data_IF_844000106380
#
_entry.id   IF_844000106380
#
_cell.length_a   1.000
_cell.length_b   1.000
_cell.length_c   1.000
_cell.angle_alpha   90.00
_cell.angle_beta   90.00
_cell.angle_gamma   90.00
#
_symmetry.space_group_name_H-M   'P 1'
#
loop_
_entity.id
_entity.type
_entity.pdbx_description
1 polymer ?
#
# COMPACT_ATOMS: atom_id res chain seq x y z
N UNK A 1 -22.76 24.71 27.81
CA UNK A 1 -21.73 24.38 27.04
C UNK A 1 -20.74 23.41 27.78
N UNK A 2 -21.11 22.33 26.93
CA UNK A 2 -20.33 21.08 27.23
C UNK A 2 -19.11 20.96 26.18
N UNK A 3 -17.89 21.40 26.90
CA UNK A 3 -16.00 21.71 26.48
C UNK A 3 -15.85 20.04 26.31
N UNK A 4 -16.24 19.57 24.74
CA UNK A 4 -15.43 18.06 25.15
C UNK A 4 -13.94 17.87 24.92
N UNK A 5 -13.79 17.48 25.99
CA UNK A 5 -11.78 17.37 26.25
C UNK A 5 -11.27 16.59 25.06
N UNK A 6 -10.91 16.94 24.10
CA UNK A 6 -9.86 16.63 23.18
C UNK A 6 -8.70 15.72 23.73
N UNK A 7 -8.68 14.72 23.93
CA UNK A 7 -7.21 13.94 24.15
C UNK A 7 -6.32 13.78 22.58
N UNK A 8 -4.98 14.41 23.03
CA UNK A 8 -4.55 14.49 21.90
C UNK A 8 -2.96 13.07 22.00
N UNK A 9 -2.65 11.94 21.18
CA UNK A 9 -1.82 11.27 21.13
C UNK A 9 -0.88 11.79 20.20
N UNK A 10 0.21 11.39 20.65
CA UNK A 10 1.58 11.87 19.58
C UNK A 10 2.31 10.32 19.89
N UNK A 11 2.64 10.37 18.45
CA UNK A 11 3.78 8.94 18.22
C UNK A 11 4.43 9.03 17.38
N UNK A 12 6.21 8.64 17.43
CA UNK A 12 7.02 8.20 15.64
C UNK A 12 6.74 7.19 15.53
N UNK A 13 6.98 7.38 14.30
CA UNK A 13 7.25 6.07 13.00
C UNK A 13 8.43 5.02 13.46
N UNK A 14 9.31 5.61 14.19
CA UNK A 14 10.50 4.95 13.80
C UNK A 14 11.15 4.45 15.79
N UNK A 15 11.10 3.46 16.50
CA UNK A 15 10.98 2.26 15.88
C UNK A 15 9.26 1.95 15.63
N UNK A 16 8.36 1.22 13.73
CA UNK A 16 6.95 0.75 13.99
C UNK A 16 6.89 -0.27 15.03
N UNK A 17 5.59 0.12 15.46
CA UNK A 17 5.10 -1.70 16.69
C UNK A 17 5.34 -2.68 15.32
N UNK A 18 5.12 -2.67 14.69
CA UNK A 18 4.79 -3.88 13.50
C UNK A 18 5.64 -3.91 12.20
N UNK A 19 5.87 -4.56 11.63
CA UNK A 19 6.64 -4.89 10.03
C UNK A 19 6.12 -5.93 9.60
N UNK A 20 5.11 -5.76 8.65
CA UNK A 20 4.78 -6.70 7.98
C UNK A 20 4.85 -7.08 6.44
N UNK A 21 6.18 -7.80 7.16
CA UNK A 21 6.52 -8.63 5.05
C UNK A 21 5.79 -8.89 4.10
N UNK A 22 5.65 -9.11 3.00
CA UNK A 22 5.32 -9.68 1.92
C UNK A 22 6.13 -10.22 0.56
N UNK A 23 5.85 -10.98 -0.35
CA UNK A 23 6.67 -10.97 -1.41
C UNK A 23 7.24 -9.99 -2.07
N UNK A 24 6.04 -8.86 -2.16
CA UNK A 24 6.93 -7.52 -3.63
C UNK A 24 7.03 -6.89 -2.27
N UNK A 25 7.12 -6.54 -1.17
CA UNK A 25 7.02 -5.29 -0.31
C UNK A 25 6.81 -5.53 1.40
N UNK A 26 6.85 -4.37 1.99
CA UNK A 26 6.27 -4.53 3.17
C UNK A 26 5.58 -3.42 3.91
N UNK A 27 5.23 -3.54 4.77
CA UNK A 27 4.52 -2.35 5.62
C UNK A 27 4.98 -1.84 6.91
N UNK A 28 5.45 -0.60 7.24
CA UNK A 28 6.02 -0.46 8.59
C UNK A 28 4.99 0.01 9.80
N UNK A 29 3.98 -0.54 10.35
CA UNK A 29 2.84 -0.07 10.93
C UNK A 29 2.54 0.37 12.15
N UNK A 30 2.36 1.47 12.52
CA UNK A 30 1.60 2.42 13.96
C UNK A 30 0.47 2.38 14.08
N UNK A 31 0.33 1.84 15.76
CA UNK A 31 -1.45 1.93 16.33
C UNK A 31 -1.42 3.47 16.98
N UNK A 32 -2.57 3.88 16.47
CA UNK A 32 -3.02 5.09 17.25
C UNK A 32 -4.71 5.40 17.45
N UNK A 33 -5.20 5.69 18.45
CA UNK A 33 -6.16 5.62 18.72
C UNK A 33 -7.48 4.26 18.09
N UNK A 34 -6.85 3.31 17.82
CA UNK A 34 -7.37 2.16 17.00
C UNK A 34 -7.52 2.13 15.28
N UNK A 35 -6.76 3.22 15.04
CA UNK A 35 -6.37 2.59 13.93
C UNK A 35 -4.77 2.44 13.56
N UNK A 36 -4.59 2.06 12.55
CA UNK A 36 -3.42 1.35 11.79
C UNK A 36 -2.88 2.50 11.02
N UNK A 37 -1.93 2.98 10.76
CA UNK A 37 -1.38 3.71 9.68
C UNK A 37 0.33 3.24 9.53
N UNK A 38 1.04 3.67 8.19
CA UNK A 38 1.99 3.07 8.05
C UNK A 38 2.99 3.24 6.90
N UNK A 39 4.19 3.54 6.64
CA UNK A 39 4.66 3.88 4.78
C UNK A 39 4.42 2.47 4.42
N UNK A 40 3.78 2.16 3.03
CA UNK A 40 4.15 0.79 2.65
C UNK A 40 4.85 1.13 1.36
N UNK A 41 6.12 -0.12 0.96
CA UNK A 41 6.80 0.02 0.14
C UNK A 41 6.54 -1.04 -0.79
N UNK A 42 6.06 -1.35 -1.97
CA UNK A 42 5.75 -2.47 -3.30
C UNK A 42 6.72 -1.96 -4.52
N UNK A 43 7.17 -3.09 -4.83
CA UNK A 43 7.97 -3.07 -6.17
C UNK A 43 7.16 -3.40 -7.47
N UNK A 44 6.71 -2.62 -8.37
CA UNK A 44 5.40 -2.59 -8.80
C UNK A 44 6.50 -3.24 -10.70
N UNK A 45 5.40 -3.66 -11.42
CA UNK A 45 5.93 -4.53 -12.34
C UNK A 45 5.38 -3.88 -14.11
N UNK A 46 6.30 -3.50 -14.48
CA UNK A 46 5.52 -3.07 -15.77
C UNK A 46 5.13 -4.59 -16.91
N UNK A 47 4.15 -4.80 -17.14
CA UNK A 47 3.42 -5.27 -17.92
C UNK A 47 3.78 -4.89 -19.30
N UNK A 48 4.58 -6.45 -19.91
CA UNK A 48 5.15 -6.27 -21.33
C UNK A 48 3.83 -6.39 -22.40
N UNK A 49 3.30 -5.21 -23.02
CA UNK A 49 2.26 -5.77 -23.83
C UNK A 49 2.79 -6.06 -24.98
N UNK A 50 2.64 -7.50 -25.87
CA UNK A 50 3.51 -7.61 -26.92
C UNK A 50 2.67 -6.67 -28.08
N UNK A 51 3.63 -6.35 -29.24
CA UNK A 51 3.11 -5.66 -30.06
C UNK A 51 1.92 -6.50 -30.73
N UNK A 52 0.78 -6.17 -31.11
CA UNK A 52 -0.24 -6.71 -31.37
C UNK A 52 -0.22 -6.13 -32.79
N UNK A 53 0.00 -7.47 -34.20
CA UNK A 53 0.29 -7.06 -35.62
C UNK A 53 -1.08 -7.05 -35.99
N UNK A 54 -1.80 -5.91 -36.35
CA UNK A 54 -2.93 -5.49 -36.68
C UNK A 54 -3.50 -6.36 -37.55
N UNK A 55 -2.13 -6.17 -38.27
CA UNK A 55 -1.77 -7.59 -40.06
C UNK A 55 -1.79 -8.55 -40.13
N UNK A 56 -2.10 -9.43 -39.20
CA UNK A 56 -2.25 -10.85 -38.70
C UNK A 56 -3.19 -11.29 -39.52
N UNK A 57 -4.05 -11.57 -40.76
CA UNK A 57 -5.36 -12.22 -41.06
C UNK A 57 -5.39 -13.60 -39.27
N UNK A 58 -6.55 -12.91 -39.01
CA UNK A 58 -7.39 -14.20 -37.96
C UNK A 58 -7.44 -15.19 -38.71
N UNK A 59 -6.92 -16.43 -38.48
CA UNK A 59 -7.64 -17.56 -39.51
C UNK A 59 -8.87 -17.68 -38.60
N UNK A 60 -9.68 -17.83 -39.38
CA UNK A 60 -11.12 -18.01 -39.19
C UNK A 60 -10.73 -19.75 -39.21
N UNK A 61 -11.22 -20.44 -37.76
CA UNK A 61 -11.83 -21.56 -37.85
C UNK A 61 -13.29 -22.04 -38.14
#
# INVERSE_FOLDING_TARGET
MSSKQIGVILKRFEPPDEVRVMQKGKFELVHIGGMTIGPATYEPRLVQVGAIDLNRPRAVR
#
